data_IF_389435971927
#
_entry.id   IF_389435971927
#
_cell.length_a   1.000
_cell.length_b   1.000
_cell.length_c   1.000
_cell.angle_alpha   90.00
_cell.angle_beta   90.00
_cell.angle_gamma   90.00
#
_symmetry.space_group_name_H-M   'P 1'
#
loop_
_entity.id
_entity.type
_entity.pdbx_description
1 polymer ?
#
# COMPACT_ATOMS: atom_id res chain seq x y z
N UNK A 1 6.21 -7.91 11.83
CA UNK A 1 7.57 -7.72 11.50
C UNK A 1 7.81 -6.99 12.97
N UNK A 2 9.20 -7.36 14.03
CA UNK A 2 9.10 -6.83 14.98
C UNK A 2 9.98 -5.94 14.53
N UNK A 3 9.86 -5.03 16.17
CA UNK A 3 11.03 -3.77 16.17
C UNK A 3 12.27 -4.05 15.45
N UNK A 4 13.01 -4.89 16.38
CA UNK A 4 14.63 -5.44 16.19
C UNK A 4 14.38 -5.71 14.56
N UNK A 5 13.84 -6.34 14.14
CA UNK A 5 13.41 -6.81 12.27
C UNK A 5 13.85 -5.87 11.27
N UNK A 6 13.09 -5.08 11.77
CA UNK A 6 12.87 -3.49 11.24
C UNK A 6 14.66 -2.60 11.29
N UNK A 7 15.44 -3.08 11.44
CA UNK A 7 16.57 -2.22 12.14
C UNK A 7 17.31 -2.99 11.10
N UNK A 8 17.11 -4.46 11.25
CA UNK A 8 17.85 -5.43 10.35
C UNK A 8 17.63 -4.94 8.94
N UNK A 9 16.42 -5.00 8.57
CA UNK A 9 15.90 -4.66 6.87
C UNK A 9 16.30 -2.82 6.84
N UNK A 10 16.24 -1.96 7.72
CA UNK A 10 16.92 -1.08 7.06
C UNK A 10 18.52 -0.77 7.37
N UNK A 11 18.88 -1.62 7.93
CA UNK A 11 20.92 -2.03 7.41
C UNK A 11 20.90 -2.50 6.43
N UNK A 12 20.15 -3.48 5.73
CA UNK A 12 20.21 -3.86 4.77
C UNK A 12 19.71 -3.35 3.68
N UNK A 13 19.01 -2.49 3.69
CA UNK A 13 18.90 -1.29 2.41
C UNK A 13 19.58 0.01 2.04
N UNK A 14 19.83 0.01 3.40
CA UNK A 14 20.95 1.19 2.93
C UNK A 14 22.43 0.68 3.10
N UNK A 15 22.98 -0.78 3.34
CA UNK A 15 23.95 -1.11 2.94
C UNK A 15 23.84 -1.31 0.85
N UNK A 16 22.70 -1.52 0.22
CA UNK A 16 22.47 -1.76 -0.84
C UNK A 16 22.20 0.02 -1.47
N UNK A 17 22.75 1.17 -0.61
CA UNK A 17 22.38 2.38 -0.84
C UNK A 17 20.73 2.44 -1.42
N UNK A 18 20.07 2.03 -0.76
CA UNK A 18 18.40 2.88 -0.39
C UNK A 18 18.53 3.52 0.66
N UNK A 19 17.89 4.32 0.62
CA UNK A 19 17.38 5.53 1.16
C UNK A 19 16.18 4.83 2.10
N UNK A 20 16.19 5.08 3.11
CA UNK A 20 15.00 4.60 4.09
C UNK A 20 14.96 5.45 5.21
N UNK A 21 13.23 5.02 6.02
CA UNK A 21 13.37 6.02 7.00
C UNK A 21 12.06 4.92 7.74
N UNK A 22 12.17 5.26 9.25
CA UNK A 22 10.79 4.77 10.20
C UNK A 22 10.08 5.23 10.28
N UNK A 23 8.64 4.84 9.76
CA UNK A 23 7.80 5.50 10.16
C UNK A 23 6.81 4.88 11.67
N UNK A 24 5.74 5.99 12.33
CA UNK A 24 5.68 5.70 13.60
C UNK A 24 6.34 5.17 14.40
N UNK A 25 7.91 5.02 14.60
CA UNK A 25 8.68 4.60 15.42
C UNK A 25 8.42 5.26 16.71
N UNK A 26 8.88 6.75 16.48
CA UNK A 26 8.32 7.53 17.96
C UNK A 26 7.08 7.51 18.58
N UNK A 27 6.22 6.99 17.53
CA UNK A 27 4.64 6.87 18.54
C UNK A 27 4.91 5.45 19.15
N UNK A 28 5.98 3.85 18.72
CA UNK A 28 5.62 2.81 18.87
C UNK A 28 6.43 2.82 20.70
N UNK A 29 7.40 3.71 20.31
CA UNK A 29 8.29 4.35 21.86
C UNK A 29 7.39 4.43 22.75
N UNK A 30 6.62 6.05 23.00
CA UNK A 30 6.61 6.71 23.56
C UNK A 30 4.73 6.26 24.20
N UNK A 31 4.16 5.93 23.17
CA UNK A 31 2.53 5.03 23.70
C UNK A 31 2.65 3.79 22.78
N UNK A 32 2.74 2.92 23.40
CA UNK A 32 3.08 1.52 22.61
C UNK A 32 1.51 0.98 22.42
N UNK A 33 0.43 1.21 23.52
CA UNK A 33 -0.90 1.17 23.47
C UNK A 33 -0.86 1.51 22.63
N UNK A 34 -1.00 2.50 21.80
CA UNK A 34 -2.04 3.14 20.70
C UNK A 34 -1.20 3.15 18.96
N UNK A 35 -0.21 2.11 19.34
CA UNK A 35 0.21 1.07 17.95
C UNK A 35 -1.08 0.44 17.63
N UNK A 36 -1.80 -0.06 18.08
CA UNK A 36 -3.11 -0.82 17.71
C UNK A 36 -3.73 -0.16 16.77
N UNK A 37 -4.10 0.67 16.78
CA UNK A 37 -4.39 1.96 15.97
C UNK A 37 -3.77 2.28 14.38
N UNK A 38 -2.45 1.55 14.32
CA UNK A 38 -1.67 2.27 13.37
C UNK A 38 -1.13 0.77 12.89
N UNK A 39 -0.88 0.74 11.20
CA UNK A 39 -0.31 -0.47 10.91
C UNK A 39 1.11 -1.23 11.34
N UNK A 40 1.19 -0.25 12.77
CA UNK A 40 2.36 -0.42 13.14
C UNK A 40 3.94 0.10 12.92
N UNK A 41 5.23 0.38 12.90
CA UNK A 41 6.16 0.49 12.80
C UNK A 41 6.18 0.02 11.07
N UNK A 42 6.96 1.05 10.27
CA UNK A 42 6.34 0.80 8.77
C UNK A 42 7.87 1.68 8.03
N UNK A 43 8.79 0.80 7.50
CA UNK A 43 9.51 0.83 6.50
C UNK A 43 9.46 1.71 5.66
N UNK A 44 9.88 2.67 5.29
CA UNK A 44 9.42 3.67 4.17
C UNK A 44 10.38 3.65 3.17
N UNK A 45 10.29 3.57 1.67
CA UNK A 45 11.19 3.91 0.59
C UNK A 45 11.29 4.84 -0.15
N UNK A 46 11.84 5.62 -1.32
CA UNK A 46 11.15 6.24 -2.55
C UNK A 46 10.50 5.37 -3.35
N UNK A 47 10.12 6.11 -4.37
CA UNK A 47 9.06 5.19 -4.74
C UNK A 47 10.12 4.84 -6.23
N UNK A 48 10.87 5.63 -6.09
CA UNK A 48 12.01 4.61 -7.34
C UNK A 48 12.41 3.65 -6.89
N UNK A 49 12.63 2.90 -5.73
CA UNK A 49 13.47 2.33 -5.36
C UNK A 49 12.35 1.16 -5.16
N UNK A 50 10.98 1.19 -5.05
CA UNK A 50 10.48 0.36 -4.42
C UNK A 50 10.49 -1.11 -4.95
N UNK A 51 11.34 -1.10 -6.27
CA UNK A 51 11.10 -2.48 -6.86
C UNK A 51 11.72 -2.82 -5.98
N UNK A 52 13.04 -2.61 -6.09
CA UNK A 52 14.51 -3.06 -5.54
C UNK A 52 14.14 -3.10 -3.93
N UNK A 53 13.81 -2.74 -3.46
CA UNK A 53 13.88 -2.91 -2.19
C UNK A 53 12.56 -3.89 -1.97
N UNK A 54 11.69 -4.00 -2.75
CA UNK A 54 10.87 -5.72 -2.64
C UNK A 54 11.35 -6.50 -2.88
N UNK A 55 12.07 -6.57 -3.97
CA UNK A 55 13.62 -8.11 -4.49
C UNK A 55 14.63 -8.64 -3.27
N UNK A 56 15.49 -7.22 -3.16
CA UNK A 56 16.15 -7.46 -1.56
C UNK A 56 15.40 -8.04 -0.62
N UNK A 57 14.44 -7.84 -0.35
CA UNK A 57 13.98 -8.63 1.13
C UNK A 57 13.07 -9.60 0.82
N UNK A 58 12.80 -9.99 -0.89
CA UNK A 58 12.12 -11.48 -0.72
C UNK A 58 13.64 -12.09 -0.67
N UNK A 59 14.22 -11.72 -1.64
CA UNK A 59 15.79 -12.76 -1.90
C UNK A 59 16.41 -13.14 -0.42
N UNK A 60 15.85 -11.96 0.70
CA UNK A 60 16.81 -12.06 2.45
C UNK A 60 15.49 -12.94 3.48
N UNK A 61 14.49 -13.04 2.51
CA UNK A 61 13.38 -14.02 3.26
C UNK A 61 12.44 -13.11 3.93
N UNK A 62 12.72 -11.85 4.21
CA UNK A 62 11.89 -11.14 4.55
C UNK A 62 10.41 -10.88 4.47
N UNK A 63 10.54 -10.66 3.03
CA UNK A 63 8.81 -10.84 2.35
C UNK A 63 8.58 -11.90 1.70
N UNK A 64 7.75 -12.57 2.10
CA UNK A 64 7.27 -13.63 0.99
C UNK A 64 5.98 -13.07 -0.03
N UNK A 65 6.72 -13.38 -1.13
CA UNK A 65 6.25 -12.96 -2.79
C UNK A 65 4.78 -12.88 -2.66
N UNK A 66 4.35 -11.48 -2.49
CA UNK A 66 2.67 -10.84 -2.53
C UNK A 66 2.37 -10.69 -4.02
N UNK A 67 1.80 -11.81 -4.49
CA UNK A 67 1.06 -11.56 -5.52
C UNK A 67 0.35 -10.25 -5.73
N UNK A 68 1.27 -9.17 -6.41
CA UNK A 68 -0.16 -7.82 -6.08
C UNK A 68 -0.92 -8.18 -7.02
N UNK A 69 -2.25 -8.15 -6.81
CA UNK A 69 -3.64 -8.07 -7.38
C UNK A 69 -3.37 -6.48 -7.96
N UNK A 70 -3.13 -6.40 -9.03
CA UNK A 70 -3.22 -4.95 -9.40
C UNK A 70 -4.70 -4.64 -9.69
N UNK A 71 -5.37 -3.95 -8.53
CA UNK A 71 -6.63 -3.81 -8.55
C UNK A 71 -6.68 -2.68 -9.77
N UNK A 72 -6.83 -2.80 -10.56
CA UNK A 72 -7.15 -1.87 -11.73
C UNK A 72 -8.27 -0.54 -11.70
N UNK A 73 -8.06 -0.05 -11.30
CA UNK A 73 -8.87 1.49 -10.41
C UNK A 73 -9.09 1.73 -11.91
N UNK A 74 -8.76 2.26 -12.99
CA UNK A 74 -9.49 2.53 -14.47
C UNK A 74 -10.71 1.60 -14.46
N UNK A 75 -10.62 0.00 -14.16
CA UNK A 75 -11.68 -0.75 -14.66
C UNK A 75 -12.75 -0.42 -13.63
N UNK A 76 -12.57 -0.30 -12.13
CA UNK A 76 -13.27 0.43 -11.15
C UNK A 76 -13.70 1.63 -11.31
N UNK A 77 -13.70 2.78 -11.77
CA UNK A 77 -14.13 3.52 -12.57
C UNK A 77 -15.08 3.78 -13.60
N UNK A 78 -14.69 3.11 -14.71
CA UNK A 78 -15.23 2.99 -15.86
C UNK A 78 -16.27 2.00 -15.53
N UNK A 79 -16.76 1.11 -14.96
CA UNK A 79 -17.40 0.26 -14.46
C UNK A 79 -18.87 0.95 -13.49
N UNK A 80 -18.29 2.13 -12.52
CA UNK A 80 -19.23 2.69 -11.73
C UNK A 80 -20.06 4.20 -12.91
N UNK A 81 -18.87 4.59 -13.90
CA UNK A 81 -19.84 5.18 -14.66
C UNK A 81 -20.76 4.82 -15.77
N UNK A 82 -20.35 3.61 -15.94
CA UNK A 82 -21.28 2.17 -16.63
C UNK A 82 -22.55 2.81 -16.26
N UNK A 83 -22.13 2.19 -15.15
CA UNK A 83 -24.00 2.08 -13.93
C UNK A 83 -24.74 3.28 -14.03
N UNK A 84 -23.93 4.68 -13.97
CA UNK A 84 -24.37 5.86 -13.61
C UNK A 84 -25.03 6.01 -14.89
N UNK A 85 -24.58 6.22 -15.91
CA UNK A 85 -25.47 6.03 -17.25
C UNK A 85 -26.42 5.20 -17.45
N UNK A 86 -26.16 4.20 -16.78
CA UNK A 86 -27.67 3.23 -17.12
C UNK A 86 -28.57 4.03 -16.39
N UNK A 87 -28.42 3.77 -15.00
CA UNK A 87 -29.11 4.41 -14.17
C UNK A 87 -30.17 6.14 -14.77
N UNK A 88 -29.52 6.47 -16.06
CA UNK A 88 -29.45 7.88 -15.83
C UNK A 88 -30.85 7.29 -17.18
N UNK A 89 -29.94 6.50 -18.08
CA UNK A 89 -31.35 6.11 -19.26
C UNK A 89 -32.63 5.62 -18.56
N UNK A 90 -32.64 4.68 -17.65
CA UNK A 90 -33.79 4.05 -17.29
C UNK A 90 -34.33 5.41 -16.56
N UNK A 91 -34.11 6.26 -16.29
CA UNK A 91 -34.35 7.30 -15.32
C UNK A 91 -35.21 8.23 -16.31
N UNK A 92 -34.67 8.17 -17.73
CA UNK A 92 -35.05 9.14 -19.13
C UNK A 92 -36.46 8.14 -19.56
N UNK A 93 -36.67 6.78 -19.59
CA UNK A 93 -37.53 6.42 -20.01
C UNK A 93 -38.49 6.35 -18.99
N UNK A 94 -38.41 6.31 -17.50
CA UNK A 94 -39.60 6.33 -16.67
C UNK A 94 -40.37 7.33 -16.80
N UNK A 95 -39.76 8.58 -16.99
CA UNK A 95 -40.03 9.74 -17.29
C UNK A 95 -40.94 10.20 -18.49
N UNK A 96 -40.83 9.16 -19.55
CA UNK A 96 -41.94 9.07 -20.48
C UNK A 96 -40.83 10.34 -21.46
N UNK A 97 -39.70 10.88 -21.69
CA UNK A 97 -38.92 11.79 -22.57
C UNK A 97 -38.11 11.12 -23.29
N UNK A 98 -38.25 9.66 -23.95
CA UNK A 98 -37.81 9.26 -24.86
C UNK A 98 -38.21 8.41 -26.05
#
# INVERSE_FOLDING_TARGET
MSFSEIYLVRHLLEEHGIFCFTKDELLAQTAPYLTAYSNGIQLQVEEKDIIEAVSILQEHGYLAPKIEKRFNETKVVAILFAVLIILMVVYLWRKGLL
#
